data_IF_681533643333
#
_entry.id   IF_681533643333
#
_cell.length_a   1.000
_cell.length_b   1.000
_cell.length_c   1.000
_cell.angle_alpha   90.00
_cell.angle_beta   90.00
_cell.angle_gamma   90.00
#
_symmetry.space_group_name_H-M   'P 1'
#
loop_
_entity.id
_entity.type
_entity.pdbx_description
1 polymer ?
#
# COMPACT_ATOMS: atom_id res chain seq x y z
N UNK A 1 -15.98 -27.08 7.15
CA UNK A 1 -16.53 -25.73 7.20
C UNK A 1 -16.06 -24.89 8.61
N UNK A 2 -16.44 -25.73 10.15
CA UNK A 2 -15.58 -25.29 11.26
C UNK A 2 -15.25 -24.60 11.36
N UNK A 3 -13.79 -25.14 10.70
CA UNK A 3 -12.23 -24.82 10.37
C UNK A 3 -11.85 -23.17 9.96
N UNK A 4 -13.15 -23.43 8.81
CA UNK A 4 -12.72 -22.36 7.93
C UNK A 4 -13.32 -21.14 8.96
N UNK A 5 -14.21 -20.96 8.85
CA UNK A 5 -15.12 -19.80 9.99
C UNK A 5 -13.92 -19.56 11.50
N UNK A 6 -13.36 -20.40 11.78
CA UNK A 6 -12.32 -20.33 12.96
C UNK A 6 -11.11 -19.50 12.23
N UNK A 7 -10.57 -19.57 11.10
CA UNK A 7 -9.19 -19.43 10.57
C UNK A 7 -9.49 -18.28 9.92
N UNK A 8 -11.31 -17.64 9.34
CA UNK A 8 -11.41 -16.70 8.57
C UNK A 8 -11.65 -15.15 9.79
N UNK A 9 -12.17 -16.00 10.91
CA UNK A 9 -12.59 -14.98 12.23
C UNK A 9 -11.74 -13.88 12.80
N UNK A 10 -10.71 -13.87 12.48
CA UNK A 10 -9.67 -12.81 13.18
C UNK A 10 -9.37 -11.85 11.72
N UNK A 11 -9.69 -11.93 10.40
CA UNK A 11 -9.46 -11.12 9.70
C UNK A 11 -11.08 -10.65 9.97
N UNK A 12 -12.44 -11.29 9.28
CA UNK A 12 -13.69 -10.69 9.95
C UNK A 12 -13.43 -9.92 10.81
N UNK A 13 -12.93 -9.99 11.75
CA UNK A 13 -13.25 -8.94 12.91
C UNK A 13 -12.33 -7.95 13.12
N UNK A 14 -10.76 -7.89 12.02
CA UNK A 14 -10.41 -6.52 12.03
C UNK A 14 -10.95 -5.75 10.84
N UNK A 15 -11.67 -6.57 9.50
CA UNK A 15 -12.22 -5.78 8.56
C UNK A 15 -13.85 -4.99 8.65
N UNK A 16 -14.07 -5.40 10.12
CA UNK A 16 -15.12 -5.03 10.66
C UNK A 16 -15.30 -3.78 11.76
N UNK A 17 -14.08 -4.05 12.70
CA UNK A 17 -14.30 -3.41 13.57
C UNK A 17 -13.09 -2.33 13.58
N UNK A 18 -12.03 -2.19 13.02
CA UNK A 18 -11.02 -0.86 12.40
C UNK A 18 -11.82 -0.16 11.63
N UNK A 19 -12.49 -0.31 10.91
CA UNK A 19 -13.16 0.67 9.74
C UNK A 19 -14.68 1.48 10.63
N UNK A 20 -15.32 0.12 11.14
CA UNK A 20 -16.13 0.95 12.16
C UNK A 20 -16.13 1.93 13.08
N UNK A 21 -14.72 1.73 13.75
CA UNK A 21 -14.72 2.74 15.35
C UNK A 21 -14.30 3.84 14.99
N UNK A 22 -12.99 3.61 13.19
CA UNK A 22 -12.88 4.94 12.61
C UNK A 22 -14.47 6.15 12.27
N UNK A 23 -15.26 5.28 11.52
CA UNK A 23 -16.45 5.86 11.29
C UNK A 23 -17.38 6.20 12.51
N UNK A 24 -17.30 5.42 13.48
CA UNK A 24 -17.78 6.24 14.96
C UNK A 24 -17.11 7.61 15.12
N UNK A 25 -15.71 7.28 15.28
CA UNK A 25 -14.75 8.11 15.56
C UNK A 25 -14.57 9.62 15.05
N UNK A 26 -14.91 9.44 13.67
CA UNK A 26 -14.79 10.46 12.82
C UNK A 26 -16.55 11.50 12.53
N UNK A 27 -17.19 10.25 12.37
CA UNK A 27 -18.61 11.06 12.07
C UNK A 27 -19.64 10.86 12.96
N UNK A 28 -19.52 10.24 14.20
CA UNK A 28 -20.19 10.13 15.25
C UNK A 28 -20.03 11.08 16.56
N UNK A 29 -19.14 10.84 17.05
CA UNK A 29 -18.05 11.30 17.93
C UNK A 29 -18.21 12.73 17.94
N UNK A 30 -17.84 14.16 18.61
CA UNK A 30 -17.66 15.13 19.14
C UNK A 30 -16.97 15.28 20.11
N UNK A 31 -16.64 14.62 21.10
CA UNK A 31 -15.46 14.99 21.97
C UNK A 31 -14.23 14.09 21.62
N UNK A 32 -13.22 15.41 21.07
CA UNK A 32 -11.81 14.73 20.78
C UNK A 32 -10.92 13.82 21.59
N UNK A 33 -10.94 13.88 22.54
CA UNK A 33 -10.33 13.01 23.17
C UNK A 33 -10.68 11.44 23.01
N UNK A 34 -11.97 11.46 22.90
CA UNK A 34 -12.61 9.77 22.64
C UNK A 34 -12.82 9.47 21.13
N UNK A 35 -12.34 10.61 20.29
CA UNK A 35 -12.38 10.17 19.02
C UNK A 35 -10.90 10.05 18.82
N UNK A 36 -9.59 10.02 19.49
CA UNK A 36 -8.57 10.08 19.05
C UNK A 36 -7.98 8.50 20.30
N UNK A 37 -8.95 8.42 21.24
CA UNK A 37 -8.71 7.00 21.70
C UNK A 37 -9.61 6.22 21.10
N UNK A 38 -10.64 6.46 20.17
CA UNK A 38 -11.09 5.30 18.79
C UNK A 38 -10.12 5.09 17.78
N UNK A 39 -9.65 6.12 16.94
CA UNK A 39 -9.00 5.92 16.36
C UNK A 39 -7.49 4.95 16.56
N UNK A 40 -7.11 5.44 17.59
CA UNK A 40 -5.71 4.89 18.45
C UNK A 40 -6.08 3.13 18.54
N UNK A 41 -7.25 3.40 19.26
CA UNK A 41 -8.06 1.32 19.03
C UNK A 41 -8.15 0.71 17.68
N UNK A 42 -8.36 1.75 16.86
CA UNK A 42 -8.91 1.42 15.84
C UNK A 42 -7.37 0.80 14.45
N UNK A 43 -6.20 1.59 15.06
CA UNK A 43 -4.88 1.28 14.78
C UNK A 43 -4.49 0.13 14.92
N UNK A 44 -4.60 0.43 15.93
CA UNK A 44 -3.92 -0.80 17.09
C UNK A 44 -4.24 -2.20 16.77
N UNK A 45 -5.74 -2.25 16.59
CA UNK A 45 -6.28 -3.78 16.09
C UNK A 45 -5.76 -4.34 15.02
N UNK A 46 -5.12 -4.45 14.07
CA UNK A 46 -4.28 -4.38 13.28
C UNK A 46 -3.00 -4.98 13.51
N UNK A 47 -2.32 -4.24 14.48
CA UNK A 47 -0.87 -4.47 15.21
C UNK A 47 -0.95 -5.40 16.12
N UNK A 48 -1.91 -5.51 16.73
CA UNK A 48 -1.85 -6.72 17.86
C UNK A 48 -2.10 -8.13 17.02
N UNK A 49 -3.50 -8.18 15.80
CA UNK A 49 -3.18 -9.06 15.41
C UNK A 49 -1.74 -10.05 14.85
N UNK A 50 -1.64 -8.87 13.86
CA UNK A 50 -0.19 -8.90 13.44
C UNK A 50 0.94 -9.84 14.46
N UNK A 51 0.97 -9.30 15.83
CA UNK A 51 1.98 -9.15 17.02
C UNK A 51 1.20 -10.96 17.42
N UNK A 52 -0.18 -11.10 16.98
CA UNK A 52 -0.45 -12.22 18.15
C UNK A 52 -0.39 -13.64 16.82
N UNK A 53 -0.31 -12.89 15.94
CA UNK A 53 -0.31 -14.51 14.74
C UNK A 53 0.66 -15.32 15.11
N UNK A 54 0.43 -16.44 14.64
CA UNK A 54 1.29 -17.66 14.48
C UNK A 54 3.03 -17.52 14.27
N UNK A 55 3.96 -18.25 14.30
CA UNK A 55 5.00 -18.53 13.25
C UNK A 55 4.98 -18.83 11.34
N UNK A 56 3.56 -19.50 11.79
CA UNK A 56 3.29 -20.30 10.28
C UNK A 56 2.12 -19.09 9.17
N UNK A 57 2.23 -17.86 9.89
CA UNK A 57 1.31 -16.96 9.28
C UNK A 57 2.27 -16.02 8.50
N UNK A 58 2.47 -16.28 7.58
CA UNK A 58 3.61 -15.41 7.13
C UNK A 58 5.31 -16.05 6.83
N UNK A 59 5.55 -16.81 5.12
CA UNK A 59 6.83 -17.19 5.36
C UNK A 59 7.88 -16.35 6.22
N UNK A 60 8.31 -15.01 5.55
CA UNK A 60 9.09 -13.59 6.39
C UNK A 60 9.28 -13.90 7.96
N UNK A 61 8.37 -14.17 8.53
CA UNK A 61 8.37 -14.47 9.90
C UNK A 61 9.21 -15.53 10.17
N UNK A 62 8.82 -16.82 9.54
CA UNK A 62 10.25 -17.83 9.93
C UNK A 62 11.35 -17.79 9.49
N UNK A 63 11.32 -17.04 7.93
CA UNK A 63 12.43 -17.54 7.25
C UNK A 63 13.68 -16.16 8.28
N UNK A 64 13.10 -15.17 8.65
CA UNK A 64 14.00 -14.11 9.03
C UNK A 64 13.36 -13.17 10.15
N UNK A 65 12.19 -13.21 10.64
CA UNK A 65 11.38 -12.04 11.35
C UNK A 65 11.61 -12.86 13.03
N UNK A 66 11.53 -14.15 12.81
CA UNK A 66 11.17 -14.10 14.79
C UNK A 66 13.03 -14.61 15.28
N UNK A 67 13.53 -15.19 13.98
CA UNK A 67 15.79 -15.50 14.34
C UNK A 67 16.22 -14.13 14.81
N UNK A 68 15.91 -13.23 13.62
CA UNK A 68 16.07 -12.08 13.71
C UNK A 68 16.03 -11.33 15.44
N UNK A 69 14.84 -11.69 15.89
CA UNK A 69 14.27 -10.67 16.53
C UNK A 69 15.13 -11.80 18.02
N UNK A 70 15.24 -12.76 17.69
CA UNK A 70 15.85 -12.85 18.77
C UNK A 70 17.13 -13.40 19.06
N UNK A 71 18.22 -13.09 17.88
CA UNK A 71 19.41 -12.81 17.88
C UNK A 71 19.73 -11.66 18.37
N UNK A 72 18.75 -10.10 18.52
CA UNK A 72 18.63 -9.19 18.72
C UNK A 72 18.53 -8.97 20.64
N UNK A 73 18.22 -9.84 20.81
CA UNK A 73 18.09 -9.93 22.38
C UNK A 73 19.03 -9.68 23.37
N UNK A 74 20.11 -10.23 22.33
CA UNK A 74 21.65 -11.04 23.30
C UNK A 74 22.74 -10.37 22.60
N UNK A 75 22.72 -9.70 21.66
CA UNK A 75 24.11 -9.76 20.62
C UNK A 75 24.05 -7.74 20.93
N UNK A 76 25.01 -7.93 20.57
CA UNK A 76 25.89 -6.27 20.85
C UNK A 76 25.53 -5.82 19.29
N UNK A 77 25.41 -4.95 18.72
CA UNK A 77 25.26 -4.08 17.73
C UNK A 77 25.71 -4.34 16.75
N UNK A 78 27.55 -4.56 17.03
CA UNK A 78 28.38 -5.40 16.26
C UNK A 78 27.90 -6.86 15.63
N UNK A 79 27.85 -7.28 16.59
CA UNK A 79 27.86 -8.65 16.31
C UNK A 79 26.57 -9.16 15.54
N UNK A 80 25.59 -8.68 15.94
CA UNK A 80 24.16 -8.47 15.07
C UNK A 80 24.35 -8.00 14.12
N UNK A 81 24.39 -7.17 13.53
CA UNK A 81 24.41 -6.69 12.53
C UNK A 81 25.18 -7.46 11.20
N UNK A 82 26.66 -7.68 11.98
CA UNK A 82 27.46 -8.02 11.35
C UNK A 82 26.72 -9.67 10.57
N UNK A 83 25.78 -10.14 11.34
CA UNK A 83 25.14 -11.59 11.30
C UNK A 83 23.93 -11.26 9.84
N UNK A 84 23.15 -10.05 10.31
CA UNK A 84 22.17 -10.07 9.48
C UNK A 84 22.40 -9.07 8.29
N UNK A 85 23.35 -8.10 8.12
CA UNK A 85 23.48 -7.61 7.14
C UNK A 85 23.26 -7.96 5.65
N UNK A 86 23.21 -9.17 5.34
CA UNK A 86 23.52 -9.60 3.85
C UNK A 86 21.99 -9.86 3.70
N UNK A 87 20.93 -9.86 4.89
CA UNK A 87 19.78 -10.40 4.81
C UNK A 87 18.67 -9.08 5.04
N UNK A 88 18.89 -8.26 6.05
CA UNK A 88 18.23 -7.13 6.48
C UNK A 88 19.21 -5.71 6.04
N UNK A 89 18.66 -5.16 5.25
CA UNK A 89 18.60 -3.76 5.55
C UNK A 89 18.12 -2.81 6.47
N UNK A 90 19.50 -2.01 6.72
CA UNK A 90 19.87 -1.38 8.13
C UNK A 90 19.08 -0.81 8.70
N UNK A 91 17.79 0.16 8.28
CA UNK A 91 16.57 0.46 9.01
C UNK A 91 16.18 -0.67 9.78
N UNK A 92 15.74 -1.80 9.07
CA UNK A 92 15.17 -2.80 9.64
C UNK A 92 15.94 -3.56 10.80
N UNK A 93 16.88 -3.65 10.35
CA UNK A 93 17.86 -4.07 11.44
C UNK A 93 18.16 -3.30 12.82
N UNK A 94 18.10 -2.14 12.27
CA UNK A 94 18.04 -1.16 13.79
C UNK A 94 17.17 -1.22 14.44
N UNK A 95 16.20 -1.17 14.18
CA UNK A 95 14.60 -1.30 14.69
C UNK A 95 14.34 -2.58 15.34
N UNK A 96 14.60 -3.85 14.67
CA UNK A 96 14.72 -5.46 15.09
C UNK A 96 16.04 -5.40 16.37
N UNK A 97 17.06 -5.14 16.35
CA UNK A 97 17.78 -4.44 17.59
C UNK A 97 17.80 -3.82 18.65
N UNK A 98 17.07 -2.45 18.08
CA UNK A 98 16.45 -1.78 19.59
C UNK A 98 15.36 -2.09 19.95
N UNK A 99 14.00 -2.74 19.47
CA UNK A 99 13.41 -3.48 19.93
C UNK A 99 13.70 -4.39 21.07
N UNK A 100 14.25 -5.99 20.15
CA UNK A 100 14.72 -6.44 20.53
C UNK A 100 15.81 -6.45 22.58
N UNK A 101 16.03 -4.91 22.15
CA UNK A 101 16.90 -4.78 23.94
C UNK A 101 16.07 -4.73 24.95
N UNK A 102 14.90 -3.87 24.24
CA UNK A 102 13.59 -3.33 25.38
C UNK A 102 12.91 -4.15 26.03
N UNK A 103 12.46 -5.42 24.71
CA UNK A 103 11.67 -6.30 25.16
C UNK A 103 11.79 -7.76 24.65
N UNK A 104 11.23 -8.71 25.06
CA UNK A 104 11.21 -10.11 24.87
C UNK A 104 10.45 -10.46 24.19
N UNK A 105 8.93 -9.81 24.15
CA UNK A 105 7.43 -10.24 23.92
C UNK A 105 7.51 -9.79 22.47
N UNK A 106 7.03 -11.33 21.59
CA UNK A 106 7.46 -11.44 20.42
C UNK A 106 6.16 -10.85 19.70
N UNK A 107 5.23 -10.49 20.33
CA UNK A 107 3.89 -9.89 19.91
C UNK A 107 3.87 -8.04 19.90
N UNK A 108 4.63 -7.47 20.98
CA UNK A 108 5.09 -6.48 20.66
C UNK A 108 5.95 -6.42 19.93
N UNK A 109 6.70 -6.95 19.39
CA UNK A 109 8.00 -6.78 18.29
C UNK A 109 7.03 -6.51 16.88
N UNK A 110 6.22 -7.81 16.64
CA UNK A 110 5.77 -7.62 15.45
C UNK A 110 4.71 -6.91 15.33
N UNK A 111 4.09 -6.58 16.51
CA UNK A 111 2.65 -5.62 16.23
C UNK A 111 3.23 -4.07 16.12
N UNK A 112 4.72 -3.96 16.57
CA UNK A 112 5.83 -2.51 16.11
C UNK A 112 5.95 -2.14 14.60
N UNK A 113 6.97 -3.50 13.87
CA UNK A 113 6.58 -3.68 12.75
C UNK A 113 5.23 -3.39 12.17
N UNK A 114 4.21 -4.42 12.37
CA UNK A 114 2.46 -3.73 11.24
C UNK A 114 2.65 -2.10 12.03
N UNK A 115 2.60 -1.75 13.01
CA UNK A 115 2.80 0.10 12.94
C UNK A 115 3.80 0.49 12.00
N UNK A 116 4.39 0.44 11.86
CA UNK A 116 5.23 0.80 11.34
C UNK A 116 5.31 1.06 9.48
N UNK A 117 4.04 -0.03 9.07
CA UNK A 117 3.78 0.08 7.76
C UNK A 117 2.40 0.22 7.72
N UNK A 118 1.53 0.32 8.85
CA UNK A 118 0.16 0.74 9.04
C UNK A 118 -0.14 2.31 9.27
N UNK A 119 0.55 2.90 10.54
CA UNK A 119 0.29 4.37 10.91
C UNK A 119 0.60 5.63 10.04
N UNK A 120 1.81 5.25 9.03
CA UNK A 120 2.32 6.69 8.09
C UNK A 120 0.99 6.49 6.84
N UNK A 121 0.71 5.21 6.63
CA UNK A 121 -0.80 5.09 5.83
C UNK A 121 -1.49 6.15 6.35
N UNK A 122 -2.32 5.45 7.63
CA UNK A 122 -3.14 5.86 8.23
C UNK A 122 -2.78 7.45 8.66
N UNK A 123 -1.94 7.99 8.91
CA UNK A 123 -1.82 9.65 9.01
C UNK A 123 -2.02 10.17 7.82
N UNK A 124 -1.59 9.42 6.35
CA UNK A 124 -1.86 10.16 4.76
C UNK A 124 -3.44 10.03 4.74
N UNK A 125 -3.89 9.19 5.29
CA UNK A 125 -5.50 9.29 4.96
C UNK A 125 -6.15 10.24 5.57
N UNK A 126 -5.74 10.04 6.58
CA UNK A 126 -6.52 11.03 7.99
C UNK A 126 -5.96 12.54 7.61
N UNK A 127 -4.93 12.77 7.27
CA UNK A 127 -4.51 14.25 6.25
C UNK A 127 -5.84 14.09 5.21
N UNK A 128 -5.51 13.32 4.46
CA UNK A 128 -6.44 13.39 2.89
C UNK A 128 -8.05 13.91 3.44
N UNK A 129 -8.44 13.25 4.32
CA UNK A 129 -9.56 12.86 4.76
C UNK A 129 -10.32 12.03 6.09
N UNK A 130 -10.36 12.85 7.07
CA UNK A 130 -10.14 12.37 8.15
C UNK A 130 -12.14 11.47 8.45
N UNK A 131 -12.79 12.09 8.11
CA UNK A 131 -14.10 11.25 7.66
C UNK A 131 -14.35 10.29 6.37
N UNK A 132 -13.18 10.06 6.02
CA UNK A 132 -13.37 9.02 4.64
C UNK A 132 -12.68 7.65 5.14
N UNK A 133 -11.49 8.07 6.75
CA UNK A 133 -10.53 7.38 6.73
C UNK A 133 -11.18 5.98 7.51
N UNK A 134 -12.29 5.74 7.33
CA UNK A 134 -12.45 4.22 7.12
C UNK A 134 -12.85 3.10 6.22
N UNK A 135 -12.59 4.11 5.06
CA UNK A 135 -13.28 3.37 3.93
C UNK A 135 -11.50 3.19 3.13
N UNK A 136 -10.78 4.09 3.80
CA UNK A 136 -8.89 4.02 3.63
C UNK A 136 -8.25 2.95 4.33
N UNK A 137 -8.80 2.64 5.81
CA UNK A 137 -8.66 1.59 6.37
C UNK A 137 -9.31 0.37 5.90
N UNK A 138 -10.38 0.53 5.76
CA UNK A 138 -11.00 -1.39 5.43
C UNK A 138 -10.16 -1.58 3.40
N UNK A 139 -9.80 -0.38 3.04
CA UNK A 139 -8.84 -0.68 1.93
C UNK A 139 -7.76 -1.33 1.89
N UNK A 140 -6.92 -0.66 3.05
CA UNK A 140 -5.56 -1.17 3.70
C UNK A 140 -5.90 -2.73 4.11
N UNK A 141 -6.68 -3.05 4.65
CA UNK A 141 -6.97 -4.30 5.48
C UNK A 141 -7.05 -5.36 4.44
N UNK A 142 -7.82 -4.97 3.50
CA UNK A 142 -7.81 -5.82 2.30
C UNK A 142 -7.04 -5.77 0.98
N UNK A 143 -6.43 -5.18 0.95
CA UNK A 143 -5.41 -5.06 -0.12
C UNK A 143 -3.72 -5.33 0.60
N UNK A 144 -3.39 -4.45 1.43
CA UNK A 144 -2.08 -4.13 2.01
C UNK A 144 -1.72 -4.85 3.06
N UNK A 145 -2.37 -5.08 4.12
CA UNK A 145 -2.32 -5.88 5.23
C UNK A 145 -2.20 -7.17 4.81
N UNK A 146 -2.77 -8.16 4.02
CA UNK A 146 -2.02 -9.49 3.86
C UNK A 146 -0.70 -9.52 3.12
N UNK A 147 -0.37 -8.89 2.58
CA UNK A 147 1.17 -8.22 2.07
C UNK A 147 2.01 -7.74 3.03
N UNK A 148 2.20 -7.31 4.23
CA UNK A 148 2.37 -6.14 5.07
C UNK A 148 3.02 -7.65 5.90
N UNK A 149 2.16 -8.70 6.44
CA UNK A 149 2.37 -9.82 7.06
C UNK A 149 3.30 -10.19 6.34
N UNK A 150 3.99 -10.56 5.23
CA UNK A 150 4.73 -11.61 4.80
C UNK A 150 6.14 -10.86 4.32
N UNK A 151 5.23 -9.70 3.50
CA UNK A 151 6.60 -8.23 2.70
C UNK A 151 7.05 -7.96 3.77
N UNK A 152 7.14 -7.54 4.85
CA UNK A 152 7.51 -6.59 6.34
C UNK A 152 8.24 -5.18 6.23
N UNK A 153 9.66 -5.78 5.37
CA UNK A 153 10.50 -4.49 5.24
C UNK A 153 10.28 -3.95 3.88
N UNK A 154 9.07 -4.14 3.27
CA UNK A 154 9.06 -3.90 1.73
C UNK A 154 7.83 -2.87 1.93
N UNK A 155 6.78 -3.61 3.23
CA UNK A 155 5.79 -2.47 3.39
C UNK A 155 5.95 -1.57 4.47
N UNK A 156 6.86 -1.76 5.18
CA UNK A 156 7.05 -0.55 5.86
C UNK A 156 7.74 0.95 5.02
N UNK A 157 8.17 0.19 3.64
CA UNK A 157 9.13 1.83 3.07
C UNK A 157 7.90 2.08 1.92
N UNK A 158 6.85 1.13 1.63
CA UNK A 158 5.85 1.46 1.23
C UNK A 158 4.58 2.41 1.37
N UNK A 159 4.88 2.24 2.96
CA UNK A 159 3.80 3.01 4.18
C UNK A 159 4.63 4.14 4.44
N UNK A 160 5.53 4.35 4.41
CA UNK A 160 6.67 5.56 4.50
C UNK A 160 6.29 6.61 3.13
N UNK A 161 6.34 5.73 1.72
CA UNK A 161 6.10 6.20 0.76
C UNK A 161 5.04 7.27 0.83
N UNK A 162 3.77 6.23 1.20
CA UNK A 162 2.63 7.30 1.49
C UNK A 162 2.24 8.65 2.21
N UNK A 163 3.30 8.69 3.12
CA UNK A 163 3.48 10.00 4.02
C UNK A 163 4.11 10.97 3.59
N UNK A 164 5.85 10.64 2.50
CA UNK A 164 6.24 11.40 1.74
C UNK A 164 5.83 11.88 0.67
N UNK A 165 4.75 11.34 0.16
CA UNK A 165 4.19 11.85 -0.68
C UNK A 165 3.73 13.08 -0.72
N UNK A 166 2.84 13.66 0.99
CA UNK A 166 2.94 14.77 1.33
C UNK A 166 4.02 15.98 0.92
N UNK A 167 5.02 15.54 1.04
CA UNK A 167 6.40 16.21 0.86
C UNK A 167 6.12 17.09 -0.52
N UNK A 168 6.14 15.98 -1.75
CA UNK A 168 5.51 16.27 -3.20
C UNK A 168 4.32 17.55 -3.29
N UNK A 169 3.59 16.87 -2.72
CA UNK A 169 2.64 17.99 -2.58
C UNK A 169 2.49 19.44 -2.10
N UNK A 170 3.25 19.45 -1.20
CA UNK A 170 3.99 21.04 -0.57
C UNK A 170 5.14 20.99 -0.99
N UNK A 171 5.79 20.78 -2.24
CA UNK A 171 6.64 21.34 -3.07
C UNK A 171 7.88 21.06 -2.57
N UNK A 172 8.22 20.54 -1.19
CA UNK A 172 9.12 19.96 0.02
C UNK A 172 10.42 18.70 -0.88
N UNK A 173 10.79 19.14 -2.18
CA UNK A 173 11.26 18.26 -3.06
C UNK A 173 12.61 17.77 -2.01
N UNK A 174 13.40 18.43 -1.55
CA UNK A 174 14.60 18.01 -1.12
C UNK A 174 14.51 16.98 0.08
N UNK A 175 13.54 17.17 1.37
CA UNK A 175 13.24 16.24 2.24
C UNK A 175 12.25 15.13 1.70
N UNK A 176 11.69 15.49 0.63
CA UNK A 176 11.10 13.92 -0.18
C UNK A 176 12.52 13.18 -0.65
N UNK A 177 13.20 13.50 -1.04
CA UNK A 177 14.90 12.78 -1.84
C UNK A 177 15.03 12.17 -0.56
N UNK A 178 15.61 12.95 0.37
CA UNK A 178 15.97 12.42 1.97
C UNK A 178 15.20 11.46 2.30
N UNK A 179 13.68 11.73 2.55
CA UNK A 179 12.88 10.90 3.37
C UNK A 179 12.59 9.30 2.02
N UNK A 180 12.86 9.21 0.72
CA UNK A 180 13.29 8.58 0.28
C UNK A 180 14.19 7.57 0.53
N UNK A 181 15.57 8.04 0.81
CA UNK A 181 17.03 7.97 0.80
C UNK A 181 16.41 6.87 2.61
N UNK A 182 16.19 7.40 3.15
CA UNK A 182 15.72 6.86 4.67
C UNK A 182 14.72 5.97 4.12
N UNK A 183 13.69 5.83 3.72
CA UNK A 183 13.09 4.69 3.03
C UNK A 183 13.82 3.16 2.72
N UNK A 184 14.91 3.48 1.90
CA UNK A 184 15.51 2.65 1.00
C UNK A 184 16.44 1.96 2.12
N UNK A 185 16.64 2.41 3.19
CA UNK A 185 17.23 1.95 4.52
C UNK A 185 16.72 0.60 5.30
N UNK A 186 14.81 0.97 4.87
CA UNK A 186 14.04 -0.51 4.89
C UNK A 186 13.69 -1.16 4.16
N UNK A 187 13.89 -0.76 2.89
CA UNK A 187 14.28 -1.62 1.26
C UNK A 187 14.48 -0.98 0.44
N UNK A 188 15.61 -1.48 -0.42
CA UNK A 188 16.24 -0.95 -1.45
C UNK A 188 15.57 -0.64 -2.39
N UNK A 189 14.21 -1.40 -2.81
CA UNK A 189 13.34 -0.73 -3.35
C UNK A 189 12.21 0.71 -3.35
N UNK A 190 12.70 1.03 -2.17
CA UNK A 190 12.17 2.03 -1.85
C UNK A 190 12.66 3.46 -2.76
N UNK A 191 13.87 3.30 -3.54
CA UNK A 191 14.18 4.09 -4.83
C UNK A 191 13.12 4.22 -6.10
N UNK A 192 12.03 3.26 -6.30
CA UNK A 192 11.01 3.33 -7.23
C UNK A 192 9.99 4.19 -6.44
N UNK A 193 10.12 5.01 -5.31
CA UNK A 193 9.33 6.47 -4.67
C UNK A 193 9.66 7.24 -5.63
N UNK A 194 11.10 7.27 -6.53
CA UNK A 194 11.35 8.75 -6.90
C UNK A 194 10.63 8.79 -8.26
N UNK A 195 10.05 7.55 -9.02
CA UNK A 195 9.14 7.72 -9.70
C UNK A 195 7.83 8.87 -9.32
N UNK A 196 7.54 8.94 -7.83
CA UNK A 196 6.49 9.65 -8.08
C UNK A 196 6.86 11.57 -8.21
N UNK A 197 8.09 11.72 -8.19
CA UNK A 197 8.33 13.06 -8.70
C UNK A 197 8.19 13.68 -9.97
N UNK A 198 8.82 12.91 -10.76
CA UNK A 198 8.04 13.77 -12.34
C UNK A 198 6.68 13.13 -12.27
N UNK A 199 5.96 12.59 -11.92
CA UNK A 199 4.35 12.41 -12.10
C UNK A 199 3.75 13.70 -11.36
N UNK A 200 4.03 14.17 -10.34
CA UNK A 200 3.28 14.87 -9.43
C UNK A 200 3.84 16.45 -10.12
N UNK A 201 4.82 16.57 -11.03
CA UNK A 201 5.29 18.05 -11.38
C UNK A 201 4.60 18.05 -12.47
N UNK A 202 4.37 16.91 -13.42
CA UNK A 202 3.27 16.96 -14.27
C UNK A 202 2.23 17.19 -14.33
N UNK A 203 1.68 16.51 -13.13
CA UNK A 203 0.48 16.41 -13.01
C UNK A 203 -0.72 17.75 -12.02
N UNK A 204 0.88 18.76 -11.33
CA UNK A 204 0.56 20.01 -10.69
C UNK A 204 0.24 21.23 -12.02
N UNK A 205 1.41 20.92 -13.08
CA UNK A 205 1.86 22.21 -14.35
C UNK A 205 0.56 21.84 -14.59
N UNK A 206 -0.41 20.61 -14.57
CA UNK A 206 -1.19 20.59 -15.59
C UNK A 206 -1.71 20.62 -16.73
N UNK A 207 -1.13 21.74 -17.77
CA UNK A 207 -1.01 21.95 -18.90
C UNK A 207 0.02 22.62 -19.67
N UNK A 208 0.49 22.73 -21.17
CA UNK A 208 1.25 23.48 -20.95
C UNK A 208 1.06 23.69 -22.87
N UNK A 209 0.98 25.11 -22.85
CA UNK A 209 0.85 25.49 -24.67
C UNK A 209 2.33 25.97 -25.09
N UNK A 210 1.98 25.10 -26.53
CA UNK A 210 3.04 24.82 -27.08
C UNK A 210 2.49 25.27 -28.80
N UNK A 211 3.34 26.40 -29.68
CA UNK A 211 2.26 27.32 -30.65
C UNK A 211 1.86 27.14 -30.80
N UNK A 212 0.41 27.73 -29.72
CA UNK A 212 -0.95 27.92 -29.64
C UNK A 212 -1.51 26.54 -29.77
N UNK A 213 -0.83 25.37 -28.94
CA UNK A 213 -1.75 24.07 -28.69
C UNK A 213 -1.46 23.61 -27.44
N UNK A 214 -2.69 23.44 -26.86
CA UNK A 214 -2.59 23.36 -25.38
C UNK A 214 -2.24 21.72 -25.49
N UNK A 215 -1.48 21.28 -24.84
CA UNK A 215 -1.07 19.81 -24.23
C UNK A 215 -1.12 19.38 -22.58
N UNK A 216 -1.93 18.41 -22.38
CA UNK A 216 -2.82 17.77 -21.32
C UNK A 216 -1.29 17.15 -20.28
N UNK A 217 -0.56 17.89 -19.49
CA UNK A 217 0.44 17.27 -18.76
C UNK A 217 0.08 16.04 -18.07
N UNK A 218 -1.20 16.05 -17.25
CA UNK A 218 -1.47 14.60 -16.93
C UNK A 218 -1.52 13.87 -17.82
N UNK A 219 -1.91 13.57 -18.93
CA UNK A 219 -2.15 12.38 -20.33
C UNK A 219 0.06 12.08 -20.15
N UNK A 220 0.28 13.11 -20.24
CA UNK A 220 2.01 13.09 -20.21
C UNK A 220 2.61 11.96 -19.15
N UNK A 221 2.06 12.44 -18.12
CA UNK A 221 2.22 11.41 -16.88
C UNK A 221 1.92 10.21 -16.95
N UNK A 222 -0.05 10.10 -16.93
CA UNK A 222 0.03 8.72 -17.34
C UNK A 222 0.98 7.69 -18.47
N UNK A 223 1.16 8.70 -19.39
CA UNK A 223 2.38 7.29 -20.84
C UNK A 223 3.47 7.60 -20.00
N UNK A 224 4.03 8.17 -19.12
CA UNK A 224 5.45 8.38 -18.20
C UNK A 224 4.98 7.14 -17.70
N UNK A 225 4.51 7.05 -17.22
CA UNK A 225 4.20 5.70 -16.00
C UNK A 225 3.57 4.58 -16.80
N UNK A 226 3.11 4.62 -17.92
CA UNK A 226 2.58 3.49 -18.38
C UNK A 226 4.28 2.76 -19.14
N UNK A 227 5.03 3.92 -20.25
CA UNK A 227 6.26 3.38 -20.48
C UNK A 227 7.15 2.80 -19.39
N UNK A 228 7.21 3.56 -18.32
CA UNK A 228 8.48 2.24 -17.02
C UNK A 228 7.92 1.52 -16.95
N UNK A 229 6.44 1.17 -16.55
CA UNK A 229 5.97 0.03 -16.42
C UNK A 229 6.48 -1.15 -17.66
N UNK A 230 6.13 -0.77 -18.73
CA UNK A 230 5.97 -1.46 -20.32
C UNK A 230 7.81 -1.81 -20.40
N UNK A 231 8.68 -0.35 -19.90
CA UNK A 231 10.19 -0.66 -19.73
C UNK A 231 11.08 -2.17 -19.26
N UNK A 232 9.81 -1.30 -17.69
CA UNK A 232 10.28 -2.92 -16.78
C UNK A 232 10.30 -4.41 -16.96
N UNK A 233 9.06 -4.28 -17.42
CA UNK A 233 8.50 -5.71 -18.23
C UNK A 233 9.44 -6.08 -19.09
N UNK A 234 9.65 -5.31 -20.45
CA UNK A 234 10.43 -5.91 -21.74
C UNK A 234 12.03 -6.33 -20.65
N UNK A 235 12.63 -5.25 -19.47
CA UNK A 235 13.92 -5.14 -19.25
C UNK A 235 13.95 -6.74 -18.42
N UNK A 236 12.64 -6.85 -17.12
CA UNK A 236 12.95 -8.13 -16.73
C UNK A 236 12.66 -8.96 -17.49
N UNK A 237 12.17 -9.12 -18.73
CA UNK A 237 12.01 -10.49 -19.47
C UNK A 237 13.54 -10.64 -20.08
N UNK A 238 14.27 -9.53 -20.36
CA UNK A 238 15.73 -9.61 -21.09
C UNK A 238 16.77 -9.99 -20.15
N UNK A 239 16.53 -9.32 -18.98
CA UNK A 239 17.81 -9.32 -17.78
C UNK A 239 17.85 -10.25 -17.22
N UNK A 240 16.73 -10.61 -16.62
CA UNK A 240 16.24 -11.96 -15.51
C UNK A 240 17.22 -13.19 -15.74
N UNK A 241 17.38 -14.03 -17.01
CA UNK A 241 17.86 -14.83 -17.74
C UNK A 241 19.25 -14.20 -17.94
N UNK A 242 19.85 -13.63 -17.99
CA UNK A 242 21.21 -13.34 -17.79
C UNK A 242 21.78 -13.07 -16.10
N UNK A 243 20.68 -12.25 -15.82
CA UNK A 243 21.33 -12.22 -14.27
C UNK A 243 21.39 -13.63 -13.33
N UNK A 244 20.50 -14.52 -13.79
CA UNK A 244 20.42 -15.84 -13.34
C UNK A 244 21.52 -16.58 -13.98
N UNK A 245 22.10 -16.61 -15.20
CA UNK A 245 23.20 -16.91 -15.02
C UNK A 245 24.62 -16.66 -14.74
N UNK A 246 24.23 -15.46 -14.23
CA UNK A 246 25.42 -15.28 -13.48
C UNK A 246 25.81 -15.32 -11.88
N UNK A 247 24.64 -15.67 -11.37
CA UNK A 247 24.54 -15.69 -9.86
C UNK A 247 23.53 -17.33 -9.55
N UNK A 248 24.02 -17.96 -9.14
CA UNK A 248 23.19 -19.84 -8.45
C UNK A 248 22.24 -19.09 -7.87
N UNK A 249 22.29 -18.19 -6.90
CA UNK A 249 20.51 -17.47 -6.10
C UNK A 249 19.72 -16.73 -6.91
N UNK A 250 19.57 -16.63 -8.30
CA UNK A 250 18.72 -16.31 -9.10
C UNK A 250 18.09 -16.91 -9.86
N UNK A 251 18.06 -18.73 -9.93
CA UNK A 251 18.34 -19.63 -10.80
C UNK A 251 16.57 -19.87 -10.55
N UNK A 252 15.68 -19.85 -9.21
CA UNK A 252 14.64 -19.62 -8.77
C UNK A 252 13.87 -18.65 -9.48
N UNK A 253 14.14 -17.84 -9.87
CA UNK A 253 13.59 -16.45 -10.83
C UNK A 253 12.93 -17.36 -12.33
N UNK A 254 14.20 -18.01 -12.84
CA UNK A 254 13.97 -18.66 -14.47
C UNK A 254 12.67 -19.82 -14.03
N UNK A 255 12.90 -20.51 -13.02
CA UNK A 255 11.35 -21.49 -12.69
C UNK A 255 10.43 -20.80 -12.63
N UNK A 256 9.87 -20.19 -11.71
CA UNK A 256 8.66 -19.22 -11.89
C UNK A 256 8.70 -18.40 -13.20
N UNK A 257 9.63 -18.05 -14.32
CA UNK A 257 8.74 -17.29 -15.42
C UNK A 257 8.22 -18.40 -16.70
N UNK A 258 8.51 -19.62 -16.28
CA UNK A 258 7.95 -20.61 -16.90
C UNK A 258 5.97 -20.74 -17.49
N UNK A 259 5.22 -19.93 -16.42
CA UNK A 259 3.53 -20.41 -16.36
C UNK A 259 2.96 -19.04 -16.48
N UNK A 260 3.66 -17.75 -16.14
CA UNK A 260 3.35 -16.88 -16.15
C UNK A 260 1.96 -16.14 -16.95
N UNK A 261 0.98 -16.33 -16.85
CA UNK A 261 -0.27 -15.25 -17.83
C UNK A 261 -0.83 -14.26 -16.91
N UNK A 262 -1.05 -13.47 -17.40
CA UNK A 262 -1.83 -12.51 -16.69
C UNK A 262 -2.31 -12.40 -15.76
N UNK A 263 -2.20 -11.48 -14.56
CA UNK A 263 -2.84 -11.60 -13.47
C UNK A 263 -4.79 -10.93 -13.79
N UNK A 264 -5.20 -11.94 -13.78
CA UNK A 264 -6.88 -11.63 -14.28
C UNK A 264 -7.05 -11.35 -13.02
N UNK A 265 -7.44 -11.29 -12.01
CA UNK A 265 -7.91 -10.68 -11.06
C UNK A 265 -7.46 -9.47 -10.64
N UNK A 266 -6.30 -9.01 -10.99
CA UNK A 266 -5.86 -7.73 -11.15
C UNK A 266 -6.12 -6.85 -12.09
N UNK A 267 -6.79 -7.61 -12.92
CA UNK A 267 -7.47 -7.09 -14.35
C UNK A 267 -8.86 -6.85 -13.62
N UNK A 268 -9.46 -7.35 -13.53
CA UNK A 268 -11.21 -7.20 -12.93
C UNK A 268 -10.99 -6.39 -11.60
N UNK A 269 -9.94 -6.36 -10.95
CA UNK A 269 -9.70 -5.11 -9.62
C UNK A 269 -9.82 -3.94 -10.60
N UNK A 270 -8.94 -3.92 -11.30
CA UNK A 270 -8.35 -2.69 -12.02
C UNK A 270 -9.54 -1.86 -12.91
N UNK A 271 -10.36 -2.58 -13.59
CA UNK A 271 -11.91 -2.59 -14.33
C UNK A 271 -12.66 -2.10 -13.72
N UNK A 272 -12.84 -2.30 -12.68
CA UNK A 272 -14.09 -2.12 -11.61
C UNK A 272 -13.61 -0.77 -10.46
N UNK A 273 -12.26 -0.38 -10.25
CA UNK A 273 -11.91 0.84 -10.05
C UNK A 273 -12.01 1.78 -11.08
N UNK A 274 -12.12 1.40 -12.42
CA UNK A 274 -11.76 3.11 -13.23
C UNK A 274 -13.56 3.64 -13.47
N UNK A 275 -14.26 2.87 -13.15
CA UNK A 275 -15.81 3.63 -13.25
C UNK A 275 -15.72 4.44 -11.13
N UNK A 276 -15.41 4.24 -10.51
CA UNK A 276 -14.84 5.16 -9.25
C UNK A 276 -14.08 6.45 -9.89
N UNK A 277 -13.10 5.70 -10.59
CA UNK A 277 -11.89 6.77 -10.70
C UNK A 277 -12.82 8.25 -11.53
N UNK A 278 -12.90 7.52 -12.91
CA UNK A 278 -14.16 8.41 -13.75
C UNK A 278 -15.21 9.47 -13.53
N UNK A 279 -15.87 9.00 -12.48
CA UNK A 279 -16.84 9.70 -12.08
C UNK A 279 -16.38 10.37 -10.78
N UNK A 280 -15.26 10.11 -9.91
CA UNK A 280 -15.03 11.25 -8.99
C UNK A 280 -14.33 12.34 -9.30
N UNK A 281 -13.51 12.15 -10.50
CA UNK A 281 -13.06 13.52 -11.49
C UNK A 281 -14.00 13.63 -12.05
N UNK A 282 -14.78 13.45 -12.22
CA UNK A 282 -16.53 14.04 -13.30
C UNK A 282 -17.07 14.67 -11.77
N UNK A 283 -17.37 14.19 -10.63
CA UNK A 283 -17.31 14.86 -9.35
C UNK A 283 -17.06 16.18 -8.98
N UNK A 284 -15.44 15.89 -8.92
CA UNK A 284 -14.68 16.71 -8.81
C UNK A 284 -14.56 18.16 -9.64
N UNK A 285 -14.93 17.76 -10.88
CA UNK A 285 -14.85 19.02 -12.50
C UNK A 285 -16.06 19.82 -11.78
N UNK A 286 -17.43 19.10 -11.45
CA UNK A 286 -18.41 19.57 -10.93
C UNK A 286 -18.87 20.63 -10.52
N UNK A 287 -17.69 20.46 -9.08
CA UNK A 287 -18.00 21.43 -7.77
C UNK A 287 -17.49 22.90 -8.16
N UNK A 288 -17.76 23.84 -7.79
CA UNK A 288 -17.55 25.12 -8.36
C UNK A 288 -17.14 26.01 -7.46
N UNK A 289 -15.99 25.30 -6.74
CA UNK A 289 -15.21 26.66 -5.55
C UNK A 289 -13.92 26.85 -6.07
N UNK A 290 -13.11 27.90 -5.58
CA UNK A 290 -12.09 28.36 -6.00
C UNK A 290 -10.56 27.19 -5.66
N UNK A 291 -11.04 25.96 -5.18
CA UNK A 291 -9.72 25.28 -4.40
C UNK A 291 -9.55 23.86 -5.35
N UNK A 292 -10.05 24.32 -6.82
CA UNK A 292 -10.04 23.58 -7.08
C UNK A 292 -9.07 22.69 -7.99
N UNK A 293 -7.64 23.63 -8.40
CA UNK A 293 -6.66 22.96 -9.03
C UNK A 293 -5.68 22.17 -7.99
N UNK A 294 -5.91 22.67 -7.20
CA UNK A 294 -5.05 21.41 -5.40
C UNK A 294 -5.66 20.09 -5.85
N UNK A 295 -6.75 20.41 -5.42
CA UNK A 295 -8.17 18.57 -5.02
C UNK A 295 -7.72 18.08 -6.46
N UNK A 296 -8.21 18.42 -7.61
CA UNK A 296 -8.11 17.81 -9.03
C UNK A 296 -6.23 17.08 -9.22
N UNK A 297 -5.24 17.95 -8.95
CA UNK A 297 -4.08 17.51 -8.94
C UNK A 297 -4.09 16.37 -7.69
N UNK A 298 -4.37 16.48 -6.94
CA UNK A 298 -4.14 15.45 -5.79
C UNK A 298 -5.02 14.28 -6.15
N UNK A 299 -5.99 14.38 -6.28
CA UNK A 299 -7.21 13.33 -6.95
C UNK A 299 -6.15 12.60 -8.07
N UNK A 300 -5.59 13.55 -9.16
CA UNK A 300 -5.64 12.87 -10.91
C UNK A 300 -4.04 11.92 -10.04
N UNK A 301 -3.16 12.65 -9.02
CA UNK A 301 -2.22 12.12 -8.56
C UNK A 301 -2.05 10.73 -8.07
N UNK A 302 -2.94 10.60 -7.36
CA UNK A 302 -3.37 9.33 -6.25
C UNK A 302 -4.18 8.26 -7.13
N UNK A 303 -5.07 8.87 -8.32
CA UNK A 303 -5.16 7.82 -9.08
C UNK A 303 -4.37 6.98 -9.96
N UNK A 304 -3.50 7.88 -10.49
CA UNK A 304 -2.15 7.61 -11.50
C UNK A 304 -1.65 6.66 -11.01
N UNK A 305 -1.26 7.00 -9.52
CA UNK A 305 -0.29 5.80 -8.42
C UNK A 305 -1.50 4.60 -8.60
N UNK A 306 -2.59 4.25 -7.81
CA UNK A 306 -3.09 3.15 -7.92
C UNK A 306 -3.41 2.06 -9.05
N UNK A 307 -3.26 3.19 -10.36
CA UNK A 307 -3.51 2.71 -11.58
C UNK A 307 -1.93 1.61 -11.75
N UNK A 308 -0.33 2.63 -11.22
CA UNK A 308 0.52 2.01 -11.53
C UNK A 308 0.90 1.08 -10.61
N UNK A 309 -0.40 0.53 -9.58
CA UNK A 309 -0.33 -0.59 -8.87
C UNK A 309 -0.88 -1.86 -9.27
N UNK A 310 -2.29 -1.37 -10.16
CA UNK A 310 -2.86 -2.49 -10.85
C UNK A 310 -1.76 -3.12 -11.94
N UNK A 311 -1.57 -2.39 -12.54
CA UNK A 311 -0.46 -2.44 -13.96
C UNK A 311 0.99 -3.18 -13.13
N UNK A 312 1.45 -2.71 -12.47
CA UNK A 312 2.37 -3.43 -11.48
C UNK A 312 2.36 -5.11 -10.89
N UNK A 313 0.92 -5.20 -10.57
CA UNK A 313 0.72 -6.52 -10.38
C UNK A 313 0.62 -7.48 -11.95
N UNK A 314 0.59 -7.27 -13.00
CA UNK A 314 0.61 -7.54 -14.08
C UNK A 314 2.52 -8.13 -14.38
N UNK A 315 3.41 -7.57 -13.50
CA UNK A 315 4.99 -8.20 -13.55
C UNK A 315 4.80 -9.37 -12.99
N UNK A 316 3.83 -9.68 -12.18
CA UNK A 316 3.75 -11.40 -11.58
C UNK A 316 4.38 -12.61 -12.72
N UNK A 317 3.67 -11.90 -14.14
CA UNK A 317 4.16 -12.73 -15.39
C UNK A 317 5.54 -12.87 -15.74
N UNK A 318 6.38 -12.23 -14.44
CA UNK A 318 7.78 -12.45 -15.02
C UNK A 318 8.43 -12.96 -14.03
N UNK A 319 8.38 -12.48 -12.94
CA UNK A 319 8.76 -12.94 -11.20
C UNK A 319 7.56 -12.69 -10.45
N UNK A 320 7.52 -13.58 -9.20
CA UNK A 320 6.35 -12.94 -7.79
C UNK A 320 7.00 -11.71 -7.21
N UNK A 321 8.51 -12.04 -7.68
CA UNK A 321 9.44 -10.60 -6.55
C UNK A 321 9.05 -9.29 -7.42
N UNK A 322 8.94 -9.73 -8.82
CA UNK A 322 8.44 -8.03 -9.14
C UNK A 322 6.95 -7.44 -9.20
N UNK A 323 6.00 -8.53 -8.94
CA UNK A 323 4.68 -7.97 -8.22
C UNK A 323 5.17 -7.36 -6.88
N UNK A 324 5.93 -7.46 -5.94
CA UNK A 324 5.92 -6.58 -4.97
C UNK A 324 6.01 -5.25 -5.42
N UNK A 325 6.26 -4.96 -6.61
CA UNK A 325 6.81 -3.54 -6.84
C UNK A 325 5.41 -2.93 -6.94
N UNK A 326 5.16 -3.52 -7.24
CA UNK A 326 3.44 -2.89 -7.37
C UNK A 326 2.63 -2.31 -6.05
N UNK A 327 3.15 -2.77 -4.74
CA UNK A 327 2.28 -2.17 -3.84
C UNK A 327 3.15 -0.78 -3.20
N UNK A 328 4.30 -0.32 -3.93
CA UNK A 328 4.16 1.39 -4.05
C UNK A 328 3.59 2.34 -4.95
N UNK A 329 2.87 1.75 -5.51
CA UNK A 329 1.54 1.97 -6.06
C UNK A 329 -0.12 1.63 -5.27
N UNK A 330 0.01 0.40 -5.15
CA UNK A 330 -0.84 0.00 -4.00
C UNK A 330 -1.56 0.64 -3.22
N UNK A 331 -0.75 1.22 -2.57
CA UNK A 331 -0.57 1.72 -1.37
C UNK A 331 -1.30 3.20 -1.12
N UNK A 332 -1.38 3.62 -2.53
CA UNK A 332 -2.17 4.91 -2.75
C UNK A 332 -3.86 4.51 -2.56
N UNK A 333 -4.10 3.33 -3.04
CA UNK A 333 -5.49 2.78 -3.04
C UNK A 333 -6.23 3.07 -1.68
N UNK A 334 -5.80 3.05 -0.28
CA UNK A 334 -6.60 3.23 0.34
C UNK A 334 -7.01 4.84 0.73
N UNK A 335 -5.77 5.74 -0.22
CA UNK A 335 -5.43 7.80 0.10
C UNK A 335 -6.73 7.59 -0.90
N UNK A 336 -6.88 6.85 -2.16
CA UNK A 336 -7.59 6.85 -3.40
C UNK A 336 -9.68 6.78 -3.04
N UNK A 337 -9.96 5.41 -2.08
CA UNK A 337 -10.75 5.04 -1.36
C UNK A 337 -11.57 6.04 -0.48
N UNK A 338 -10.88 7.01 0.72
CA UNK A 338 -10.89 8.08 1.34
C UNK A 338 -11.23 9.22 0.86
N UNK A 339 -10.65 9.54 -0.17
CA UNK A 339 -11.11 10.56 -1.62
C UNK A 339 -12.26 10.32 -2.05
N UNK A 340 -12.21 9.03 -2.96
CA UNK A 340 -13.94 9.01 -3.36
C UNK A 340 -14.84 9.07 -2.56
N UNK A 341 -14.63 8.21 -1.60
CA UNK A 341 -15.90 9.11 0.01
C UNK A 341 -16.25 10.06 0.02
N UNK A 342 -15.51 10.85 0.36
CA UNK A 342 -15.12 12.30 0.44
C UNK A 342 -16.05 13.15 -0.61
N UNK A 343 -15.83 12.31 -2.00
CA UNK A 343 -16.42 13.40 -3.09
C UNK A 343 -17.91 13.18 -3.02
N UNK A 344 -18.17 11.53 -2.76
CA UNK A 344 -19.44 10.90 -2.66
C UNK A 344 -20.35 11.83 -1.42
N UNK A 345 -19.88 12.19 -0.63
CA UNK A 345 -20.41 12.92 0.64
C UNK A 345 -20.65 14.51 -0.06
N UNK A 346 -19.87 14.79 -0.87
CA UNK A 346 -20.16 16.46 -1.28
C UNK A 346 -21.51 16.71 -1.97
N UNK A 347 -22.59 17.32 -1.45
CA UNK A 347 -23.53 18.22 -2.06
C UNK A 347 -23.44 18.59 -3.80
N UNK A 348 -22.23 18.86 -4.44
CA UNK A 348 -22.07 19.89 -5.42
C UNK A 348 -22.13 19.28 -7.08
N UNK A 349 -22.35 17.65 -6.77
CA UNK A 349 -22.37 16.91 -7.98
C UNK A 349 -24.28 16.75 -8.15
N UNK A 350 -24.24 16.55 -9.09
CA UNK A 350 -25.27 16.51 -9.99
C UNK A 350 -26.08 15.10 -9.47
N UNK A 351 -27.10 15.28 -9.02
CA UNK A 351 -27.51 13.85 -7.95
C UNK A 351 -27.53 12.70 -8.69
N UNK A 352 -27.70 12.52 -10.17
CA UNK A 352 -27.57 11.20 -10.86
C UNK A 352 -26.07 10.63 -10.81
N UNK A 353 -24.72 11.60 -11.19
CA UNK A 353 -23.53 11.17 -11.10
C UNK A 353 -23.20 11.03 -9.86
N UNK A 354 -23.09 11.55 -8.85
CA UNK A 354 -23.08 11.33 -6.93
C UNK A 354 -23.55 9.81 -6.82
N UNK A 355 -25.43 9.82 -7.08
CA UNK A 355 -25.63 8.18 -7.09
C UNK A 355 -24.74 7.09 -7.91
N UNK A 356 -24.10 7.49 -8.93
CA UNK A 356 -23.70 6.88 -9.70
C UNK A 356 -22.07 6.19 -9.28
N UNK A 357 -21.47 7.34 -8.25
CA UNK A 357 -20.42 6.95 -7.43
C UNK A 357 -20.63 6.29 -6.19
N UNK A 358 -21.48 6.51 -5.70
CA UNK A 358 -21.96 5.91 -4.52
C UNK A 358 -22.24 4.44 -5.19
N UNK A 359 -22.98 3.97 -5.81
CA UNK A 359 -22.97 2.55 -6.49
C UNK A 359 -21.47 2.30 -6.86
N UNK A 360 -20.91 2.96 -7.69
CA UNK A 360 -19.29 2.29 -8.51
C UNK A 360 -18.50 2.02 -7.00
N UNK A 361 -18.64 2.84 -5.78
CA UNK A 361 -17.53 2.71 -4.92
C UNK A 361 -18.17 1.23 -4.12
N UNK A 362 -19.71 1.26 -3.96
CA UNK A 362 -19.92 -0.13 -3.60
C UNK A 362 -19.69 -1.21 -4.49
N UNK A 363 -19.34 -1.12 -5.51
CA UNK A 363 -19.28 -2.69 -6.65
C UNK A 363 -17.85 -2.63 -6.48
N UNK A 364 -17.17 -1.79 -6.11
CA UNK A 364 -15.64 -1.72 -6.04
C UNK A 364 -15.25 -2.15 -4.59
N UNK A 365 -15.88 -2.05 -3.50
CA UNK A 365 -15.36 -2.47 -2.21
C UNK A 365 -15.97 -4.08 -2.33
N UNK A 366 -17.18 -4.67 -3.16
CA UNK A 366 -17.13 -5.80 -3.49
C UNK A 366 -16.32 -6.65 -4.46
N UNK A 367 -15.92 -6.10 -5.34
CA UNK A 367 -14.36 -6.28 -5.83
C UNK A 367 -13.48 -6.39 -5.05
N UNK A 368 -13.19 -5.70 -3.88
CA UNK A 368 -11.67 -5.67 -3.56
C UNK A 368 -12.33 -6.83 -1.93
N UNK A 369 -13.19 -7.34 -1.90
CA UNK A 369 -13.29 -8.31 -0.48
C UNK A 369 -13.64 -9.37 -1.44
N UNK A 370 -14.00 -9.72 -2.78
CA UNK A 370 -14.00 -10.72 -3.69
C UNK A 370 -12.02 -10.99 -4.08
N UNK A 371 -11.27 -10.38 -4.49
CA UNK A 371 -9.64 -10.11 -4.27
C UNK A 371 -8.86 -10.44 -3.26
N UNK A 372 -9.62 -10.29 -2.19
CA UNK A 372 -8.85 -10.54 -1.14
C UNK A 372 -9.58 -12.02 -0.29
N UNK A 373 -10.73 -12.48 -0.50
CA UNK A 373 -10.70 -13.76 -0.70
C UNK A 373 -9.89 -14.83 -1.66
N UNK A 374 -10.36 -14.50 -3.00
CA UNK A 374 -9.07 -15.00 -4.14
C UNK A 374 -8.32 -15.21 -3.62
N UNK A 375 -7.07 -14.04 -3.54
CA UNK A 375 -5.53 -13.89 -3.44
C UNK A 375 -4.99 -14.71 -1.88
N UNK A 376 -5.96 -14.28 -0.89
CA UNK A 376 -5.39 -14.80 0.57
C UNK A 376 -5.81 -15.88 0.75
N UNK A 377 -7.33 -16.42 0.75
CA UNK A 377 -7.48 -17.47 1.23
C UNK A 377 -7.70 -19.02 0.35
N UNK A 378 -7.90 -18.42 -1.60
CA UNK A 378 -8.02 -19.78 -1.75
C UNK A 378 -6.56 -19.78 -2.25
N UNK A 379 -5.97 -18.92 -3.37
CA UNK A 379 -4.84 -18.89 -3.91
C UNK A 379 -3.23 -18.72 -2.58
N UNK A 380 -3.40 -18.50 -1.45
CA UNK A 380 -2.58 -18.54 -0.59
C UNK A 380 -1.54 -17.30 -0.67
N UNK A 381 -1.70 -16.25 -1.68
CA UNK A 381 -0.39 -15.67 -1.94
C UNK A 381 0.83 -15.14 -1.45
N UNK A 382 0.11 -14.71 -0.34
CA UNK A 382 1.18 -13.90 0.68
C UNK A 382 1.31 -14.98 2.52
N UNK A 383 0.84 -16.41 1.89
CA UNK A 383 0.73 -17.29 2.96
C UNK A 383 0.22 -17.51 3.99
N UNK A 384 -0.95 -16.28 4.34
CA UNK A 384 -0.89 -15.51 5.56
C UNK A 384 -2.49 -16.04 6.21
N UNK A 385 -2.86 -17.31 4.98
CA UNK A 385 -4.22 -17.92 5.33
C UNK A 385 -3.74 -19.54 5.17
N UNK A 386 -4.44 -20.29 6.48
CA UNK A 386 -5.32 -19.47 7.75
C UNK A 386 -4.58 -18.55 8.69
N UNK A 387 -5.28 -17.88 9.07
CA UNK A 387 -5.01 -17.22 10.45
C UNK A 387 -4.31 -17.95 11.99
N UNK A 388 -3.73 -18.26 12.30
CA UNK A 388 -3.19 -18.79 13.23
C UNK A 388 -3.29 -18.17 14.40
N UNK A 389 -3.66 -18.12 15.76
CA UNK A 389 -2.71 -17.65 17.07
C UNK A 389 -1.38 -18.36 17.57
N UNK A 390 -0.58 -17.49 17.74
CA UNK A 390 0.31 -18.22 18.50
C UNK A 390 0.18 -18.55 20.18
#
# INVERSE_FOLDING_TARGET
MKDWFANMSPYLFMLISAPVLLYISHNVIKNKGLRVLLEVVAVAIPCIFAGLRSPDVGTDMTTYGEWGFIQAQTASWAEYYGTVKGWHPFGYSLVTWLVGHFTRCRMLYFGLIQALCLVPTYLSIRRLNPSGSWAGMLTYLLVIFPFSLNGMKQAIACGLGSLFFWLLIESRYIFFVVSVLVGSLFHPTAIFLFLLMPVILLVKKGEIVVKGRTFSLRIAALLLMTSAFILLFVAGRVFIPYVAQLRDSFGFLLERMQDGGLNKSAIILGASWVPVCCLGYKVLRQSISGTKGRDVSLYTAISLYSLAGFIGLQLDVIALSMARLAYFGLIFLPLFMAFAVKLAGEKTGGGKTRTALIVSIGLFFTGLAAYFLYQTVICRVSEVFPFTFY
#
